data_IF_292965510224
#
_entry.id   IF_292965510224
#
_cell.length_a   1.000
_cell.length_b   1.000
_cell.length_c   1.000
_cell.angle_alpha   90.00
_cell.angle_beta   90.00
_cell.angle_gamma   90.00
#
_symmetry.space_group_name_H-M   'P 1'
#
loop_
_entity.id
_entity.type
_entity.pdbx_description
1 polymer ?
#
# COMPACT_ATOMS: atom_id res chain seq x y z
N UNK A 1 10.34 17.86 -11.54
CA UNK A 1 10.08 17.34 -10.60
C UNK A 1 8.70 17.82 -10.29
N UNK A 2 7.72 16.27 -10.05
CA UNK A 2 6.52 17.01 -9.35
C UNK A 2 6.73 17.23 -7.81
N UNK A 3 6.17 17.89 -7.66
CA UNK A 3 6.04 17.32 -5.74
C UNK A 3 4.42 16.78 -5.83
N UNK A 4 3.61 16.69 -6.63
CA UNK A 4 2.58 15.45 -6.62
C UNK A 4 3.41 14.27 -6.70
N UNK A 5 4.36 13.81 -7.73
CA UNK A 5 4.94 12.46 -7.61
C UNK A 5 5.79 12.20 -6.35
N UNK A 6 6.10 12.88 -5.72
CA UNK A 6 6.94 13.02 -4.63
C UNK A 6 6.44 12.56 -3.55
N UNK A 7 5.01 13.29 -2.98
CA UNK A 7 3.83 12.55 -2.28
C UNK A 7 3.54 11.44 -2.47
N UNK A 8 3.12 11.00 -3.49
CA UNK A 8 2.58 10.03 -4.22
C UNK A 8 3.98 8.80 -3.76
N UNK A 9 5.28 8.77 -3.61
CA UNK A 9 6.30 8.07 -3.96
C UNK A 9 6.26 7.64 -2.29
N UNK A 10 6.07 9.08 -1.62
CA UNK A 10 6.12 9.03 -0.05
C UNK A 10 4.93 8.05 0.47
N UNK A 11 3.93 8.45 -0.06
CA UNK A 11 2.72 8.01 0.42
C UNK A 11 3.01 6.17 0.25
N UNK A 12 3.17 5.70 -0.81
CA UNK A 12 3.62 4.12 -1.26
C UNK A 12 3.92 3.48 -0.14
N UNK A 13 5.51 4.39 0.23
CA UNK A 13 6.22 3.68 1.16
C UNK A 13 6.02 3.83 2.51
N UNK A 14 5.06 4.79 2.43
CA UNK A 14 4.39 4.38 3.90
C UNK A 14 3.31 3.37 4.11
N UNK A 15 3.21 2.85 3.03
CA UNK A 15 1.62 2.09 2.69
C UNK A 15 2.38 0.65 2.68
N UNK A 16 3.63 0.35 1.94
CA UNK A 16 4.05 -0.71 2.32
C UNK A 16 4.61 -0.89 3.19
N UNK A 17 4.97 -0.07 4.52
CA UNK A 17 5.63 -0.32 5.68
C UNK A 17 4.19 -0.76 6.67
N UNK A 18 3.54 0.25 6.43
CA UNK A 18 1.92 -0.45 7.11
C UNK A 18 1.27 -2.07 7.17
N UNK A 19 1.83 -2.29 5.41
CA UNK A 19 1.59 -3.65 5.00
C UNK A 19 2.54 -4.56 5.57
N UNK A 20 3.59 -4.49 6.13
CA UNK A 20 4.35 -5.25 6.26
C UNK A 20 4.45 -5.19 8.17
N UNK A 21 3.92 -3.87 8.28
CA UNK A 21 3.63 -4.11 10.16
C UNK A 21 2.31 -5.60 10.03
N UNK A 22 1.53 -5.32 8.97
CA UNK A 22 -0.05 -6.09 9.10
C UNK A 22 0.38 -7.36 9.23
N UNK A 23 1.47 -7.35 7.85
CA UNK A 23 1.98 -9.07 7.56
C UNK A 23 2.33 -10.01 8.86
N UNK A 24 3.28 -9.17 9.65
CA UNK A 24 3.79 -9.65 11.19
C UNK A 24 2.65 -10.43 11.30
N UNK A 25 1.57 -9.23 11.66
CA UNK A 25 0.44 -9.78 13.01
C UNK A 25 -0.12 -11.18 12.08
N UNK A 26 0.15 -11.62 10.83
CA UNK A 26 -0.74 -12.64 10.15
C UNK A 26 0.40 -13.59 10.55
N UNK A 27 1.23 -13.25 10.78
CA UNK A 27 2.43 -14.64 10.76
C UNK A 27 2.45 -14.95 11.85
N UNK A 28 1.98 -14.17 13.25
CA UNK A 28 2.51 -14.65 14.50
C UNK A 28 0.89 -15.48 14.57
N UNK A 29 1.14 -16.40 15.99
CA UNK A 29 0.49 -17.28 15.94
C UNK A 29 -0.49 -16.64 16.79
N UNK A 30 -1.46 -16.61 16.95
CA UNK A 30 -2.41 -16.60 17.51
C UNK A 30 -3.55 -15.43 17.58
N UNK A 31 -4.10 -15.11 17.44
CA UNK A 31 -5.31 -14.04 17.91
C UNK A 31 -5.98 -14.05 17.38
N UNK A 32 -7.00 -14.58 16.85
CA UNK A 32 -8.03 -14.71 16.02
C UNK A 32 -8.93 -13.35 15.31
N UNK A 33 -8.58 -12.30 16.91
CA UNK A 33 -9.23 -11.06 16.26
C UNK A 33 -8.73 -10.38 15.77
N UNK A 34 -7.08 -10.53 16.24
CA UNK A 34 -6.23 -9.58 15.35
C UNK A 34 -5.92 -10.03 14.45
N UNK A 35 -5.71 -11.03 14.09
CA UNK A 35 -5.19 -11.58 12.65
C UNK A 35 -6.59 -11.15 11.82
N UNK A 36 -7.93 -11.00 11.99
CA UNK A 36 -8.64 -10.94 11.05
C UNK A 36 -8.56 -9.62 10.57
N UNK A 37 -8.35 -8.56 11.98
CA UNK A 37 -8.57 -7.33 11.55
C UNK A 37 -7.00 -6.93 10.52
N UNK A 38 -6.17 -7.37 10.89
CA UNK A 38 -4.75 -7.72 10.06
C UNK A 38 -5.06 -7.45 8.57
N UNK A 39 -5.82 -9.09 8.40
CA UNK A 39 -6.10 -9.49 7.04
C UNK A 39 -6.96 -8.25 6.36
N UNK A 40 -7.86 -7.43 7.36
CA UNK A 40 -8.19 -6.65 6.63
C UNK A 40 -8.22 -5.49 6.54
N UNK A 41 -6.83 -5.15 6.95
CA UNK A 41 -6.47 -4.21 6.72
C UNK A 41 -4.93 -4.21 5.44
N UNK A 42 -4.64 -5.50 5.67
CA UNK A 42 -3.58 -5.60 4.78
C UNK A 42 -4.16 -5.76 2.98
N UNK A 43 -5.33 -6.02 2.88
CA UNK A 43 -5.84 -6.23 2.00
C UNK A 43 -6.52 -4.61 1.36
N UNK A 44 -6.98 -3.72 2.60
CA UNK A 44 -7.41 -2.59 2.42
C UNK A 44 -5.92 -2.17 1.99
N UNK A 45 -4.53 -2.13 2.32
CA UNK A 45 -3.49 -1.55 2.01
C UNK A 45 -3.01 -2.00 0.88
N UNK A 46 -3.19 -3.24 0.12
CA UNK A 46 -2.79 -3.65 -0.73
C UNK A 46 -3.17 -3.27 -1.94
N UNK A 47 -4.79 -2.67 -1.85
CA UNK A 47 -5.40 -2.08 -2.56
C UNK A 47 -5.05 -0.85 -2.78
N UNK A 48 -4.40 0.07 -1.74
CA UNK A 48 -4.01 1.49 -1.93
C UNK A 48 -2.50 1.67 -2.33
N UNK A 49 -2.15 0.64 -2.59
CA UNK A 49 -0.40 0.19 -2.93
C UNK A 49 -0.93 0.26 -4.26
N UNK A 50 -1.46 -0.37 -5.21
CA UNK A 50 -1.58 -0.43 -6.29
C UNK A 50 -2.59 0.99 -6.99
N UNK A 51 -3.12 1.17 -5.91
CA UNK A 51 -3.70 2.73 -6.76
C UNK A 51 -2.86 3.44 -6.61
N UNK A 52 -1.64 3.35 -5.36
CA UNK A 52 -1.02 4.56 -5.62
C UNK A 52 0.32 4.40 -6.62
N UNK A 53 0.52 3.24 -6.64
CA UNK A 53 1.52 2.70 -7.89
C UNK A 53 0.86 3.18 -9.23
N UNK A 54 -0.47 3.31 -9.54
CA UNK A 54 -1.26 3.66 -10.58
C UNK A 54 -0.95 5.52 -11.08
N UNK A 55 -0.90 5.83 -9.88
CA UNK A 55 -1.21 7.02 -10.09
C UNK A 55 0.29 7.54 -10.20
N UNK A 56 1.05 7.32 -9.50
CA UNK A 56 2.73 7.34 -10.01
C UNK A 56 3.17 6.98 -11.31
N UNK A 57 2.22 6.18 -12.06
CA UNK A 57 2.95 5.76 -13.41
C UNK A 57 2.05 6.99 -14.19
N UNK A 58 0.89 7.26 -13.60
CA UNK A 58 0.39 8.62 -14.70
C UNK A 58 0.99 9.84 -14.37
N UNK A 59 1.88 9.82 -12.71
CA UNK A 59 2.47 11.32 -13.07
C UNK A 59 3.68 11.22 -14.10
N UNK A 60 3.93 9.77 -14.00
CA UNK A 60 5.82 10.05 -14.61
C UNK A 60 5.36 10.30 -16.24
N UNK A 61 4.53 10.17 -16.49
CA UNK A 61 4.29 10.54 -17.77
C UNK A 61 3.96 9.32 -18.74
N UNK A 62 3.94 7.96 -17.88
CA UNK A 62 4.12 6.77 -18.70
C UNK A 62 2.52 6.03 -18.87
N UNK A 63 1.62 6.74 -19.65
CA UNK A 63 0.80 6.47 -19.44
C UNK A 63 0.35 5.51 -20.45
N UNK A 64 0.03 4.29 -19.34
CA UNK A 64 -0.28 3.33 -20.03
C UNK A 64 -1.75 3.29 -20.66
N UNK A 65 -2.09 2.99 -21.44
CA UNK A 65 -2.82 2.94 -22.67
C UNK A 65 -4.12 2.42 -22.32
N UNK A 66 -4.65 2.41 -21.63
CA UNK A 66 -5.83 2.14 -21.68
C UNK A 66 -6.29 1.71 -22.26
#
# INVERSE_FOLDING_TARGET
MSERLETLKRARERMIEDRDTHAKVLAAPFDRDKAERARSKFIEIQTLIGALESAISGEDGITPKS
#
